data_IF_093613265648
#
_entry.id   IF_093613265648
#
_cell.length_a   1.000
_cell.length_b   1.000
_cell.length_c   1.000
_cell.angle_alpha   90.00
_cell.angle_beta   90.00
_cell.angle_gamma   90.00
#
_symmetry.space_group_name_H-M   'P 1'
#
loop_
_entity.id
_entity.type
_entity.pdbx_description
1 polymer ?
#
# COMPACT_ATOMS: atom_id res chain seq x y z
N UNK A 1 13.52 -5.11 20.38
CA UNK A 1 13.26 -5.03 18.74
C UNK A 1 12.29 -6.19 18.33
N UNK A 2 10.94 -5.58 17.98
CA UNK A 2 9.82 -6.57 17.46
C UNK A 2 10.39 -7.15 16.05
N UNK A 3 10.31 -8.89 16.68
CA UNK A 3 10.81 -9.45 15.53
C UNK A 3 10.32 -9.79 14.40
N UNK A 4 10.00 -9.83 13.12
CA UNK A 4 9.24 -9.57 12.47
C UNK A 4 9.01 -11.17 11.41
N UNK A 5 8.25 -11.82 11.17
CA UNK A 5 8.17 -13.00 10.54
C UNK A 5 9.58 -13.38 9.15
N UNK A 6 9.34 -12.13 8.51
CA UNK A 6 10.56 -11.69 7.27
C UNK A 6 11.86 -11.69 7.66
N UNK A 7 12.15 -11.21 9.21
CA UNK A 7 13.57 -11.64 10.23
C UNK A 7 14.12 -12.67 10.44
N UNK A 8 12.51 -13.85 10.79
CA UNK A 8 12.81 -14.72 11.39
C UNK A 8 13.28 -15.74 9.99
N UNK A 9 12.14 -15.80 9.03
CA UNK A 9 12.42 -16.61 7.96
C UNK A 9 14.12 -15.81 7.28
N UNK A 10 14.76 -14.99 7.34
CA UNK A 10 15.94 -14.70 6.90
C UNK A 10 16.94 -15.41 7.92
N UNK A 11 16.66 -15.09 9.22
CA UNK A 11 17.66 -15.85 9.97
C UNK A 11 17.81 -17.17 10.04
N UNK A 12 16.46 -18.11 9.77
CA UNK A 12 16.68 -19.69 9.58
C UNK A 12 17.72 -19.67 8.11
N UNK A 13 17.17 -18.95 7.15
CA UNK A 13 17.85 -18.98 5.83
C UNK A 13 19.46 -19.12 5.85
N UNK A 14 19.79 -18.03 6.83
CA UNK A 14 21.25 -18.09 6.88
C UNK A 14 21.95 -19.48 7.56
N UNK A 15 21.10 -19.45 9.23
CA UNK A 15 21.34 -21.22 9.40
C UNK A 15 21.50 -22.09 8.79
N UNK A 16 20.52 -22.39 8.12
CA UNK A 16 20.43 -22.97 6.80
C UNK A 16 21.92 -23.57 5.76
N UNK A 17 22.28 -21.85 5.29
CA UNK A 17 23.35 -21.95 4.44
C UNK A 17 24.56 -21.96 5.68
N UNK A 18 24.64 -21.85 6.73
CA UNK A 18 26.17 -22.07 7.58
C UNK A 18 26.06 -23.60 8.25
N UNK A 19 24.75 -24.37 8.09
CA UNK A 19 24.53 -25.82 8.49
C UNK A 19 24.85 -26.89 6.99
N UNK A 20 24.76 -26.19 5.93
CA UNK A 20 25.49 -26.76 4.84
C UNK A 20 26.94 -26.66 4.46
N UNK A 21 27.70 -25.44 4.77
CA UNK A 21 28.77 -25.19 5.16
C UNK A 21 29.56 -25.74 5.47
N UNK A 22 29.05 -26.51 7.07
CA UNK A 22 29.38 -27.70 8.23
C UNK A 22 29.15 -29.09 7.37
N UNK A 23 28.69 -29.32 6.15
CA UNK A 23 28.16 -30.90 6.23
C UNK A 23 26.75 -31.55 6.32
N UNK A 24 26.29 -29.99 7.27
CA UNK A 24 24.97 -30.64 7.79
C UNK A 24 23.78 -30.62 7.06
N UNK A 25 23.36 -31.15 6.73
CA UNK A 25 21.85 -31.40 5.94
C UNK A 25 20.54 -30.95 6.50
N UNK A 26 21.02 -29.72 7.22
CA UNK A 26 19.78 -29.09 8.08
C UNK A 26 18.62 -28.54 7.33
N UNK A 27 17.16 -28.41 6.95
CA UNK A 27 16.28 -27.49 6.62
C UNK A 27 15.96 -26.55 7.50
N UNK A 28 14.85 -25.40 7.21
CA UNK A 28 14.48 -24.51 7.88
C UNK A 28 13.68 -24.92 9.26
N UNK A 29 13.28 -25.69 9.02
CA UNK A 29 12.06 -25.86 10.11
C UNK A 29 12.93 -26.54 11.12
N UNK A 30 14.45 -27.03 11.27
CA UNK A 30 15.08 -26.91 12.29
C UNK A 30 15.71 -25.72 12.96
N UNK A 31 15.46 -24.59 12.58
CA UNK A 31 15.85 -23.46 13.04
C UNK A 31 14.53 -22.77 13.71
N UNK A 32 13.47 -22.86 14.30
CA UNK A 32 12.44 -22.22 15.15
C UNK A 32 12.53 -21.41 16.13
N UNK A 33 12.30 -20.27 16.24
CA UNK A 33 12.49 -19.49 17.07
C UNK A 33 11.67 -19.83 18.72
N UNK A 34 12.47 -19.57 19.74
CA UNK A 34 12.08 -20.71 21.10
C UNK A 34 10.12 -19.82 21.61
N UNK A 35 9.89 -18.59 20.83
CA UNK A 35 8.80 -18.45 21.17
C UNK A 35 7.67 -18.62 20.58
N UNK A 36 8.10 -19.44 19.35
CA UNK A 36 7.09 -19.95 18.10
C UNK A 36 6.92 -21.53 18.28
N UNK A 37 5.50 -21.83 18.35
CA UNK A 37 4.90 -23.06 18.00
C UNK A 37 5.73 -23.58 16.56
N UNK A 38 5.58 -25.48 17.59
CA UNK A 38 6.26 -26.06 16.36
C UNK A 38 5.05 -25.97 14.93
N UNK A 39 4.24 -26.50 15.17
CA UNK A 39 3.61 -26.70 14.14
C UNK A 39 3.14 -25.10 13.29
N UNK A 40 3.35 -24.16 13.80
CA UNK A 40 2.82 -22.80 13.67
C UNK A 40 4.14 -22.94 12.82
N UNK A 41 5.07 -22.76 13.23
CA UNK A 41 6.48 -22.49 12.62
C UNK A 41 6.68 -23.88 11.09
N UNK A 42 6.38 -24.85 11.36
CA UNK A 42 6.45 -25.64 9.90
C UNK A 42 5.42 -25.27 9.23
N UNK A 43 4.40 -24.53 9.40
CA UNK A 43 3.32 -24.25 8.53
C UNK A 43 3.78 -22.53 8.11
N UNK A 44 4.29 -21.97 8.13
CA UNK A 44 5.29 -21.10 7.82
C UNK A 44 6.39 -21.33 6.99
N UNK A 45 7.18 -22.06 7.00
CA UNK A 45 8.41 -22.87 6.23
C UNK A 45 7.90 -23.70 4.92
N UNK A 46 6.31 -24.40 4.86
CA UNK A 46 5.87 -25.11 4.23
C UNK A 46 5.23 -23.94 3.05
N UNK A 47 4.61 -22.92 3.70
CA UNK A 47 4.23 -21.61 2.52
C UNK A 47 5.16 -20.93 1.78
N UNK A 48 6.36 -20.83 2.66
CA UNK A 48 7.25 -20.12 2.02
C UNK A 48 7.69 -21.07 0.54
N UNK A 49 7.91 -22.17 0.73
CA UNK A 49 8.35 -23.37 -0.18
C UNK A 49 7.31 -23.27 -1.22
N UNK A 50 6.17 -23.07 -1.27
CA UNK A 50 5.20 -23.22 -2.37
C UNK A 50 5.20 -22.54 -2.98
N UNK A 51 4.74 -22.53 -4.40
CA UNK A 51 5.33 -21.76 -5.53
C UNK A 51 4.48 -20.92 -5.33
N UNK A 52 3.19 -20.27 -5.07
CA UNK A 52 2.58 -19.84 -4.84
C UNK A 52 3.16 -18.26 -3.85
N UNK A 53 3.71 -18.49 -3.09
CA UNK A 53 4.57 -17.47 -2.56
C UNK A 53 5.81 -17.08 -3.34
N UNK A 54 6.50 -18.37 -3.92
CA UNK A 54 7.90 -17.92 -4.66
C UNK A 54 7.60 -16.87 -5.80
N UNK A 55 6.25 -17.15 -6.76
CA UNK A 55 5.58 -16.52 -7.71
C UNK A 55 5.03 -14.99 -6.93
N UNK A 56 4.67 -14.46 -6.02
CA UNK A 56 4.24 -13.50 -5.38
C UNK A 56 5.37 -12.85 -5.27
N UNK A 57 6.12 -13.56 -4.30
CA UNK A 57 7.23 -12.78 -4.06
C UNK A 57 8.16 -12.18 -5.27
N UNK A 58 8.38 -12.60 -5.92
CA UNK A 58 8.68 -12.07 -7.81
C UNK A 58 8.22 -11.22 -7.66
N UNK A 59 7.05 -11.00 -7.89
CA UNK A 59 6.35 -9.94 -8.71
C UNK A 59 6.22 -9.05 -7.81
N UNK A 60 6.00 -9.20 -6.41
CA UNK A 60 6.33 -7.92 -5.36
C UNK A 60 7.69 -7.24 -5.27
N UNK A 61 8.65 -8.05 -5.36
CA UNK A 61 9.79 -7.52 -5.75
C UNK A 61 10.54 -6.69 -7.29
N UNK A 62 9.23 -7.10 -8.48
CA UNK A 62 9.54 -6.13 -9.55
C UNK A 62 8.40 -5.33 -9.08
N UNK A 63 7.53 -5.06 -8.98
CA UNK A 63 7.09 -3.85 -8.02
C UNK A 63 7.26 -2.61 -7.33
N UNK A 64 7.96 -3.54 -6.20
CA UNK A 64 9.02 -2.85 -5.59
C UNK A 64 10.19 -1.70 -6.19
N UNK A 65 10.58 -1.90 -7.23
CA UNK A 65 11.40 -1.46 -7.65
C UNK A 65 10.87 -0.51 -8.47
N UNK A 66 9.59 -0.20 -9.14
CA UNK A 66 8.55 0.67 -9.74
C UNK A 66 8.31 2.06 -8.48
N UNK A 67 8.03 1.47 -7.57
CA UNK A 67 7.67 2.39 -6.66
C UNK A 67 8.50 3.56 -5.88
N UNK A 68 7.58 4.37 -6.68
CA UNK A 68 8.61 6.22 -6.89
C UNK A 68 8.70 6.61 -5.21
N UNK A 69 7.56 6.41 -4.62
CA UNK A 69 7.22 7.04 -3.48
C UNK A 69 6.81 5.81 -2.32
N UNK A 70 7.69 5.82 -1.37
CA UNK A 70 7.07 5.25 -0.17
C UNK A 70 5.55 5.58 0.32
N UNK A 71 4.67 4.64 0.18
CA UNK A 71 3.72 5.48 1.72
C UNK A 71 3.32 4.73 1.99
N UNK A 72 3.12 5.87 3.22
CA UNK A 72 2.33 5.19 4.54
C UNK A 72 1.60 4.07 5.03
N UNK A 73 0.61 4.30 3.87
CA UNK A 73 -0.53 3.72 3.98
C UNK A 73 -0.64 2.13 4.27
N UNK A 74 0.12 1.70 4.50
CA UNK A 74 0.47 0.12 4.67
C UNK A 74 -0.47 -1.20 3.00
N UNK A 75 -1.15 -1.79 3.35
CA UNK A 75 -2.10 -2.56 2.77
C UNK A 75 -3.37 -2.47 2.50
N UNK A 76 -3.67 -1.15 3.00
CA UNK A 76 -5.13 -0.31 2.73
C UNK A 76 -5.23 0.79 1.53
N UNK A 77 -5.94 0.00 0.84
CA UNK A 77 -6.43 1.01 -0.28
C UNK A 77 -6.24 2.48 -0.29
N UNK A 78 -6.33 3.32 -1.09
CA UNK A 78 -6.71 4.79 -0.88
C UNK A 78 -7.91 5.20 -0.77
N UNK A 79 -8.96 4.39 -1.45
CA UNK A 79 -10.02 4.55 -1.71
C UNK A 79 -10.90 3.95 0.11
N UNK A 80 -10.56 2.89 0.52
CA UNK A 80 -10.83 2.76 1.59
C UNK A 80 -10.42 3.63 2.71
N UNK A 81 -9.31 4.23 2.76
CA UNK A 81 -8.59 5.04 3.24
C UNK A 81 -9.48 6.04 3.98
N UNK A 82 -9.78 6.72 2.68
CA UNK A 82 -10.60 7.52 2.27
C UNK A 82 -11.86 7.59 2.69
N UNK A 83 -12.77 6.53 2.83
CA UNK A 83 -13.98 6.50 2.83
C UNK A 83 -14.22 6.26 5.04
N UNK A 84 -13.04 5.44 5.34
CA UNK A 84 -12.92 5.13 6.57
C UNK A 84 -12.51 6.52 7.35
N UNK A 85 -11.74 7.57 6.53
CA UNK A 85 -11.89 9.03 7.38
C UNK A 85 -12.83 9.98 7.27
N UNK A 86 -13.69 10.01 5.98
CA UNK A 86 -14.69 10.63 5.76
C UNK A 86 -15.97 10.25 6.90
N UNK A 87 -16.25 8.98 6.76
CA UNK A 87 -16.79 8.82 8.06
C UNK A 87 -16.38 9.06 9.46
N UNK A 88 -15.22 8.88 9.51
CA UNK A 88 -14.90 9.51 11.16
C UNK A 88 -15.27 10.97 10.96
N UNK A 89 -14.87 11.73 9.87
CA UNK A 89 -14.84 13.18 10.28
C UNK A 89 -16.33 13.85 10.07
N UNK A 90 -17.14 13.02 9.03
CA UNK A 90 -18.37 13.11 8.63
C UNK A 90 -18.43 14.55 6.95
N UNK A 91 -17.28 14.65 6.69
CA UNK A 91 -17.28 15.54 5.89
C UNK A 91 -16.13 14.92 4.57
N UNK A 92 -16.37 15.55 2.77
CA UNK A 92 -15.70 14.60 2.20
C UNK A 92 -14.24 15.35 2.00
N UNK A 93 -13.00 14.60 2.27
CA UNK A 93 -11.76 14.77 2.74
C UNK A 93 -11.16 15.52 0.89
N UNK A 94 -10.36 16.31 1.33
CA UNK A 94 -9.86 17.00 -0.08
C UNK A 94 -8.45 16.10 -0.42
N UNK A 95 -8.44 16.21 -1.50
CA UNK A 95 -6.57 15.47 -1.83
C UNK A 95 -5.57 15.77 -1.14
N UNK A 96 -5.65 17.19 -0.78
CA UNK A 96 -4.33 17.27 -0.07
C UNK A 96 -4.08 17.20 1.22
N UNK A 97 -5.48 16.32 1.83
CA UNK A 97 -5.67 15.69 3.21
C UNK A 97 -5.05 14.18 2.96
N UNK A 98 -5.69 13.90 2.26
CA UNK A 98 -4.82 12.69 0.98
C UNK A 98 -4.08 12.12 1.46
N UNK A 99 -3.49 13.36 0.71
CA UNK A 99 -1.67 13.19 0.65
C UNK A 99 -1.24 13.08 1.66
N UNK A 100 -1.39 13.79 2.58
CA UNK A 100 -0.76 14.24 4.07
C UNK A 100 -0.84 12.85 4.45
N UNK A 101 -1.62 11.71 4.86
CA UNK A 101 -1.74 10.73 5.48
C UNK A 101 -0.94 9.70 4.64
N UNK A 102 -1.15 9.58 3.47
CA UNK A 102 -0.20 8.73 2.12
C UNK A 102 0.86 9.03 2.03
N UNK A 103 1.89 9.82 2.22
CA UNK A 103 2.90 10.10 2.40
C UNK A 103 3.31 11.12 3.68
N UNK A 104 4.53 10.49 4.30
CA UNK A 104 4.77 11.32 5.29
C UNK A 104 6.33 11.53 5.68
N UNK A 105 6.67 10.70 4.35
CA UNK A 105 8.51 11.18 3.62
C UNK A 105 8.26 11.81 3.41
N UNK A 106 9.08 12.97 3.92
CA UNK A 106 10.08 14.52 2.79
C UNK A 106 11.03 14.01 1.84
N UNK A 107 10.03 13.83 0.69
CA UNK A 107 10.79 13.67 -0.60
C UNK A 107 10.67 15.09 -1.52
N UNK A 108 11.84 15.85 -1.60
CA UNK A 108 11.85 16.36 -2.56
C UNK A 108 10.71 16.56 -3.98
N UNK A 109 10.42 15.84 -4.61
CA UNK A 109 9.49 15.77 -5.52
C UNK A 109 8.04 15.61 -4.66
N UNK A 110 8.03 14.98 -4.11
CA UNK A 110 6.71 15.29 -2.90
C UNK A 110 5.97 16.33 -2.47
N UNK A 111 7.55 16.95 -1.88
CA UNK A 111 7.12 18.36 -1.32
C UNK A 111 6.64 19.52 -2.42
N UNK A 112 7.49 19.37 -4.25
CA UNK A 112 7.15 20.08 -5.33
C UNK A 112 5.75 19.83 -5.73
N UNK A 113 4.98 18.61 -5.62
CA UNK A 113 3.77 18.16 -6.00
C UNK A 113 2.75 18.39 -4.62
N UNK A 114 2.57 18.83 -3.56
CA UNK A 114 2.54 19.25 -2.34
C UNK A 114 2.12 20.97 -2.65
N UNK A 115 3.41 21.58 -2.85
CA UNK A 115 3.58 23.04 -3.28
C UNK A 115 2.36 23.67 -4.53
N UNK A 116 2.56 22.32 -5.13
CA UNK A 116 1.66 22.50 -6.82
C UNK A 116 0.23 22.40 -6.39
N UNK A 117 -0.08 21.34 -5.47
CA UNK A 117 -1.35 21.04 -4.64
C UNK A 117 -1.62 22.18 -4.34
N UNK A 118 -1.17 22.62 -2.83
CA UNK A 118 -1.60 23.51 -2.75
C UNK A 118 -1.57 25.47 -3.06
N UNK A 119 -1.61 25.22 -4.63
CA UNK A 119 -1.05 26.37 -5.20
C UNK A 119 -2.73 26.25 -6.08
N UNK A 120 -2.90 25.11 -6.49
CA UNK A 120 -4.23 24.89 -7.28
C UNK A 120 -5.40 24.75 -6.65
N UNK A 121 -5.29 24.63 -5.31
CA UNK A 121 -6.39 24.99 -3.92
C UNK A 121 -6.73 26.61 -3.90
N UNK A 122 -5.41 27.12 -3.49
CA UNK A 122 -5.58 28.15 -3.16
C UNK A 122 -6.24 29.38 -4.77
N UNK A 123 -5.67 29.02 -5.81
CA UNK A 123 -6.59 29.41 -6.89
C UNK A 123 -7.92 29.38 -7.23
N UNK A 124 -7.85 28.23 -7.20
CA UNK A 124 -9.47 27.31 -6.82
C UNK A 124 -10.41 28.22 -6.26
N UNK A 125 -9.92 28.21 -4.90
CA UNK A 125 -10.69 29.48 -3.56
C UNK A 125 -10.80 30.58 -4.15
N UNK A 126 -10.05 31.49 -4.53
CA UNK A 126 -9.55 32.71 -5.01
C UNK A 126 -10.63 32.70 -5.97
N UNK A 127 -10.95 31.97 -6.91
CA UNK A 127 -12.29 32.24 -7.60
C UNK A 127 -13.66 32.43 -7.47
N UNK A 128 -13.77 31.48 -5.90
CA UNK A 128 -15.25 31.48 -5.28
C UNK A 128 -15.17 32.73 -4.18
N UNK A 129 -16.21 33.92 -4.46
CA UNK A 129 -16.24 34.61 -3.77
C UNK A 129 -16.64 34.51 -2.50
N UNK A 130 -16.44 35.25 -1.04
CA UNK A 130 -16.90 34.65 0.71
C UNK A 130 -18.15 34.31 0.57
N UNK A 131 -19.40 34.67 -0.39
CA UNK A 131 -20.40 34.48 -0.19
C UNK A 131 -21.37 33.41 -0.92
N UNK A 132 -20.61 32.63 -1.36
CA UNK A 132 -21.15 31.34 -1.83
C UNK A 132 -21.69 30.11 -1.03
N UNK A 133 -22.70 29.92 -1.19
CA UNK A 133 -22.97 28.17 -0.31
C UNK A 133 -21.60 26.99 -0.42
N UNK A 134 -21.54 26.78 0.72
CA UNK A 134 -20.65 25.05 0.75
C UNK A 134 -21.20 24.35 -0.08
N UNK A 135 -19.79 23.84 -0.60
CA UNK A 135 -20.54 23.49 -1.90
C UNK A 135 -21.20 21.35 -1.78
N UNK A 136 -21.92 21.25 -2.29
CA UNK A 136 -22.12 19.71 -2.29
C UNK A 136 -21.17 18.74 -2.37
N UNK A 137 -20.95 17.72 -1.59
CA UNK A 137 -19.97 16.73 -1.90
C UNK A 137 -19.58 16.46 -2.93
N UNK A 138 -20.68 15.91 -4.01
CA UNK A 138 -20.73 15.73 -5.42
C UNK A 138 -19.44 16.70 -6.14
N UNK A 139 -19.83 18.26 -5.89
CA UNK A 139 -19.20 19.15 -6.25
C UNK A 139 -17.73 19.20 -5.81
N UNK A 140 -17.63 19.07 -4.34
CA UNK A 140 -16.40 19.29 -3.83
C UNK A 140 -15.70 17.94 -4.32
N UNK A 141 -15.80 16.87 -4.72
CA UNK A 141 -15.59 15.82 -5.19
C UNK A 141 -14.89 16.48 -6.41
N UNK A 142 -15.54 16.80 -7.76
CA UNK A 142 -15.18 17.61 -8.87
C UNK A 142 -14.09 17.96 -8.81
N UNK A 143 -14.08 19.16 -7.50
CA UNK A 143 -13.14 19.99 -7.49
C UNK A 143 -11.92 19.29 -6.99
N UNK A 144 -11.77 18.22 -5.80
CA UNK A 144 -10.86 17.06 -5.51
C UNK A 144 -9.79 17.06 -7.18
N UNK A 145 -10.65 15.86 -7.96
CA UNK A 145 -10.33 15.73 -9.05
C UNK A 145 -9.63 16.80 -9.77
N UNK A 146 -10.14 17.96 -10.11
CA UNK A 146 -9.20 19.12 -10.23
C UNK A 146 -8.02 19.46 -10.14
N UNK A 147 -8.20 19.97 -8.77
CA UNK A 147 -6.99 20.14 -7.74
C UNK A 147 -5.62 18.87 -8.31
N UNK A 148 -6.24 17.73 -8.28
CA UNK A 148 -5.09 16.55 -8.78
C UNK A 148 -4.40 17.12 -10.07
N UNK A 149 -5.43 17.05 -11.23
CA UNK A 149 -4.90 17.44 -12.36
C UNK A 149 -4.16 18.56 -12.65
N UNK A 150 -4.46 19.84 -11.76
CA UNK A 150 -3.85 20.83 -12.28
C UNK A 150 -2.38 20.80 -11.25
N UNK A 151 -2.21 20.28 -10.13
CA UNK A 151 -1.13 19.66 -9.49
C UNK A 151 0.18 19.02 -10.28
N UNK A 152 -0.25 18.34 -11.33
CA UNK A 152 0.30 17.25 -12.32
C UNK A 152 0.61 16.29 -11.48
N UNK A 153 -0.26 14.97 -11.91
CA UNK A 153 0.33 13.54 -12.29
C UNK A 153 0.32 12.60 -11.15
N UNK A 154 -0.94 12.24 -10.82
CA UNK A 154 -1.41 10.79 -10.09
C UNK A 154 -1.40 9.79 -11.17
N UNK A 155 -2.02 10.22 -12.32
CA UNK A 155 -1.89 9.16 -13.38
C UNK A 155 -1.39 8.00 -14.05
N UNK A 156 -0.06 8.68 -13.49
CA UNK A 156 1.16 7.41 -13.46
C UNK A 156 1.53 6.65 -12.34
N UNK A 157 0.51 6.90 -11.26
CA UNK A 157 1.19 6.03 -10.50
C UNK A 157 -0.38 5.25 -9.44
N UNK A 158 -1.26 5.20 -10.23
CA UNK A 158 -2.22 4.54 -9.98
C UNK A 158 -3.15 3.51 -10.64
N UNK A 159 -2.58 3.40 -12.24
CA UNK A 159 -3.49 3.01 -13.03
C UNK A 159 -2.25 1.46 -14.12
N UNK A 160 -1.04 1.68 -13.35
CA UNK A 160 0.55 1.01 -14.03
C UNK A 160 -0.04 -0.50 -13.52
N UNK A 161 -0.77 -1.19 -12.88
CA UNK A 161 -0.84 -2.80 -12.73
C UNK A 161 -2.02 -3.11 -13.54
N UNK A 162 -1.87 -3.78 -14.64
CA UNK A 162 -2.87 -4.43 -15.00
C UNK A 162 -3.15 -5.77 -14.49
N UNK A 163 -3.18 -6.10 -12.88
CA UNK A 163 -3.32 -7.15 -12.33
C UNK A 163 -4.01 -7.20 -11.18
N UNK A 164 -5.04 -6.20 -11.02
CA UNK A 164 -5.66 -5.75 -9.76
C UNK A 164 -6.92 -6.04 -10.26
N UNK A 165 -7.40 -6.52 -11.41
CA UNK A 165 -8.83 -6.86 -12.13
C UNK A 165 -9.03 -7.89 -11.93
N UNK A 166 -8.49 -9.27 -11.58
CA UNK A 166 -8.20 -10.57 -11.75
C UNK A 166 -8.65 -10.77 -10.08
N UNK A 167 -9.57 -10.81 -9.42
CA UNK A 167 -10.11 -11.40 -8.47
C UNK A 167 -11.53 -10.87 -8.14
N UNK A 168 -12.55 -10.86 -9.34
CA UNK A 168 -14.06 -11.28 -9.24
C UNK A 168 -14.00 -12.63 -8.66
N UNK A 169 -14.60 -12.56 -7.65
CA UNK A 169 -15.10 -13.80 -7.04
C UNK A 169 -16.43 -14.21 -7.94
N UNK A 170 -16.58 -14.92 -8.90
CA UNK A 170 -17.99 -15.73 -9.07
C UNK A 170 -18.59 -16.60 -7.88
N UNK A 171 -19.42 -15.78 -7.62
CA UNK A 171 -19.76 -16.30 -6.34
C UNK A 171 -21.32 -16.37 -6.58
N UNK A 172 -22.07 -17.33 -7.89
CA UNK A 172 -23.38 -17.74 -8.04
C UNK A 172 -23.89 -17.88 -9.13
N UNK A 173 -24.09 -19.90 -9.56
CA UNK A 173 -25.06 -19.98 -9.80
C UNK A 173 -25.74 -21.05 -8.78
N UNK A 174 -26.74 -21.29 -9.24
CA UNK A 174 -27.92 -21.74 -8.54
C UNK A 174 -29.33 -21.09 -8.79
N UNK A 175 -30.22 -22.28 -9.46
CA UNK A 175 -31.47 -22.50 -9.95
C UNK A 175 -31.63 -21.68 -11.32
N UNK A 176 -32.47 -22.27 -12.54
CA UNK A 176 -33.37 -23.37 -12.64
C UNK A 176 -32.73 -24.76 -12.83
#
# INVERSE_FOLDING_TARGET
MKQSMFTMKKNAGKEVEEALKKGENKKRHHFKPHFLEEDAWIGCCDYWETDGHEKMSKINTKNRKHLTFAHASGAMPFEQRRSAKEEEIGEVMSELELFHIVYTKKHAELMQIKEAMERAEKELASQHGPDEPPLSPASRRKRNILVTLLGSCMDQLVHSSPHSRACIRDDGEGIE
#
